data_IF_123283863129
#
_entry.id   IF_123283863129
#
_cell.length_a   1.000
_cell.length_b   1.000
_cell.length_c   1.000
_cell.angle_alpha   90.00
_cell.angle_beta   90.00
_cell.angle_gamma   90.00
#
_symmetry.space_group_name_H-M   'P 1'
#
loop_
_entity.id
_entity.type
_entity.pdbx_description
1 polymer ?
#
# COMPACT_ATOMS: atom_id res chain seq x y z
N UNK A 1 20.99 -10.48 41.47
CA UNK A 1 20.93 -10.39 40.58
C UNK A 1 20.39 -9.64 39.87
N UNK A 2 21.13 -7.75 39.29
CA UNK A 2 20.13 -6.98 38.84
C UNK A 2 20.17 -7.13 37.22
N UNK A 3 18.50 -7.40 36.85
CA UNK A 3 18.24 -6.84 35.69
C UNK A 3 18.15 -6.21 34.65
N UNK A 4 19.60 -5.83 33.88
CA UNK A 4 19.94 -5.03 33.23
C UNK A 4 18.55 -4.90 32.09
N UNK A 5 17.71 -4.09 31.99
CA UNK A 5 16.79 -3.68 31.12
C UNK A 5 14.90 -3.35 31.84
N UNK A 6 14.78 -3.21 32.40
CA UNK A 6 13.50 -2.65 32.80
C UNK A 6 13.92 -1.01 32.20
N UNK A 7 13.06 -0.48 31.00
CA UNK A 7 13.05 0.73 30.41
C UNK A 7 11.91 0.82 31.34
N UNK A 8 11.56 2.60 31.79
CA UNK A 8 10.73 2.88 32.68
C UNK A 8 9.70 2.33 32.08
N UNK A 9 8.55 2.06 32.82
CA UNK A 9 6.98 1.79 31.97
C UNK A 9 6.48 3.17 31.24
N UNK A 10 6.85 3.37 29.89
CA UNK A 10 6.10 3.95 29.41
C UNK A 10 5.04 4.51 29.41
N UNK A 11 5.09 5.58 30.42
CA UNK A 11 3.40 6.09 30.69
C UNK A 11 3.40 7.60 29.50
N UNK A 12 2.75 7.12 28.79
CA UNK A 12 2.09 8.76 27.72
C UNK A 12 1.47 9.47 28.71
N UNK A 13 0.35 9.09 29.66
CA UNK A 13 -0.02 10.32 30.47
C UNK A 13 0.62 11.29 30.97
N UNK A 14 1.78 10.76 31.65
CA UNK A 14 2.38 12.00 32.29
C UNK A 14 3.13 13.09 31.35
N UNK A 15 3.32 12.74 29.98
CA UNK A 15 4.05 13.37 28.92
C UNK A 15 3.10 14.16 28.30
N UNK A 16 1.45 14.22 28.57
CA UNK A 16 0.47 14.92 27.72
C UNK A 16 -0.08 16.05 29.13
N UNK A 17 -1.06 16.83 28.72
CA UNK A 17 -2.26 17.64 29.49
C UNK A 17 -3.28 18.00 28.28
N UNK A 18 -4.29 18.41 29.05
CA UNK A 18 -5.47 18.87 28.64
C UNK A 18 -5.64 20.20 28.26
N UNK A 19 -5.25 21.00 27.39
CA UNK A 19 -5.65 22.58 27.45
C UNK A 19 -6.66 23.23 26.01
N UNK A 20 -7.59 23.60 26.27
CA UNK A 20 -8.69 23.90 25.43
C UNK A 20 -9.58 23.01 24.94
N UNK A 21 -9.83 21.73 25.30
CA UNK A 21 -10.27 20.91 24.76
C UNK A 21 -8.99 19.73 23.74
N UNK A 22 -7.71 20.23 24.28
CA UNK A 22 -7.03 19.68 23.06
C UNK A 22 -5.46 18.83 24.19
N UNK A 23 -5.33 17.54 23.45
CA UNK A 23 -3.99 17.04 24.17
C UNK A 23 -2.43 17.56 23.43
N UNK A 24 -1.86 18.62 24.74
CA UNK A 24 -0.86 19.27 24.28
C UNK A 24 0.20 18.84 25.19
N UNK A 25 1.60 18.90 24.39
CA UNK A 25 3.32 18.44 25.69
C UNK A 25 3.53 19.87 25.35
N UNK A 26 4.24 20.06 26.83
CA UNK A 26 5.04 20.85 26.23
C UNK A 26 6.75 21.04 26.17
N UNK A 27 7.19 21.60 25.80
CA UNK A 27 8.97 21.16 25.55
C UNK A 27 9.76 21.31 26.90
N UNK A 28 9.22 21.73 28.39
CA UNK A 28 9.94 21.29 29.28
C UNK A 28 9.65 19.66 29.77
N UNK A 29 8.44 18.84 29.95
CA UNK A 29 8.13 17.92 29.78
C UNK A 29 8.51 17.01 29.18
N UNK A 30 8.45 17.39 27.48
CA UNK A 30 9.57 16.72 26.90
C UNK A 30 11.59 16.39 26.80
N UNK A 31 11.42 17.88 27.62
CA UNK A 31 12.85 17.81 28.55
C UNK A 31 13.10 17.04 29.16
N UNK A 32 12.60 17.11 30.24
CA UNK A 32 12.58 16.12 31.59
C UNK A 32 12.59 14.41 30.78
N UNK A 33 11.30 14.13 30.01
CA UNK A 33 11.43 13.05 29.51
C UNK A 33 12.50 12.41 28.72
N UNK A 34 13.13 13.21 28.53
CA UNK A 34 14.44 13.03 27.81
C UNK A 34 15.77 12.97 28.17
N UNK A 35 15.59 13.45 29.26
CA UNK A 35 16.56 13.42 30.41
C UNK A 35 17.33 14.66 29.59
N UNK A 36 16.67 15.48 28.58
CA UNK A 36 17.85 17.01 28.19
C UNK A 36 17.46 18.15 28.40
N UNK A 37 18.61 19.21 28.15
CA UNK A 37 18.67 20.03 28.65
C UNK A 37 17.36 21.02 28.31
N UNK A 38 16.86 21.42 28.76
CA UNK A 38 15.38 22.44 27.99
C UNK A 38 16.09 23.58 26.60
N UNK A 39 16.93 24.28 27.08
CA UNK A 39 17.67 24.69 26.11
C UNK A 39 18.18 23.73 24.48
N UNK A 40 18.47 22.86 24.69
CA UNK A 40 18.69 22.01 23.80
C UNK A 40 17.43 21.59 22.76
N UNK A 41 16.41 21.45 23.84
CA UNK A 41 14.89 21.38 23.38
C UNK A 41 13.90 22.30 22.14
N UNK A 42 14.43 23.56 23.10
CA UNK A 42 13.98 24.69 22.29
C UNK A 42 14.98 25.06 20.97
N UNK A 43 16.24 24.79 21.06
CA UNK A 43 16.88 24.35 19.88
C UNK A 43 16.42 23.37 18.27
N UNK A 44 16.03 22.70 18.94
CA UNK A 44 15.50 21.28 18.26
C UNK A 44 14.17 21.96 17.79
N UNK A 45 13.34 22.47 18.99
CA UNK A 45 12.14 22.90 18.25
C UNK A 45 12.34 24.19 16.98
N UNK A 46 13.02 25.08 17.42
CA UNK A 46 12.94 26.09 16.24
C UNK A 46 14.06 25.73 14.86
N UNK A 47 14.55 24.62 14.98
CA UNK A 47 15.30 23.91 13.88
C UNK A 47 13.99 22.97 12.77
N UNK A 48 13.31 22.76 13.65
CA UNK A 48 12.59 21.48 12.91
C UNK A 48 11.01 22.62 12.87
N UNK A 49 10.72 23.72 13.16
CA UNK A 49 9.82 24.95 12.22
C UNK A 49 10.81 25.53 11.57
N UNK A 50 11.99 25.76 10.98
CA UNK A 50 12.46 25.97 9.90
C UNK A 50 12.72 25.11 8.68
N UNK A 51 12.64 23.80 9.43
CA UNK A 51 13.03 22.47 8.00
C UNK A 51 11.67 22.25 7.59
N UNK A 52 10.13 22.39 8.35
CA UNK A 52 9.27 22.18 8.22
C UNK A 52 7.92 23.29 7.67
N UNK A 53 6.82 23.39 6.66
CA UNK A 53 6.03 24.29 6.07
C UNK A 53 6.00 25.12 7.29
N UNK A 54 5.52 26.19 6.86
CA UNK A 54 5.00 27.47 7.37
C UNK A 54 3.65 27.39 8.47
N UNK A 55 2.73 26.74 7.59
CA UNK A 55 1.69 26.06 7.99
C UNK A 55 1.89 24.94 8.82
N UNK A 56 2.21 23.72 9.10
CA UNK A 56 2.53 22.88 10.07
C UNK A 56 3.18 23.69 11.52
N UNK A 57 4.37 24.62 10.76
CA UNK A 57 4.77 25.11 11.81
C UNK A 57 4.19 26.22 12.92
N UNK A 58 2.95 26.60 12.22
CA UNK A 58 1.80 27.66 13.14
C UNK A 58 1.04 27.13 14.23
N UNK A 59 0.45 25.97 13.64
CA UNK A 59 -0.60 25.15 13.52
C UNK A 59 0.00 24.27 15.14
N UNK A 60 1.30 23.52 15.21
CA UNK A 60 1.61 22.82 15.75
C UNK A 60 2.98 23.29 16.81
N UNK A 61 3.12 24.20 16.83
CA UNK A 61 4.42 24.53 17.84
C UNK A 61 3.67 26.61 18.26
N UNK A 62 2.82 26.35 19.68
CA UNK A 62 2.38 27.80 20.05
C UNK A 62 3.61 28.21 20.95
N UNK A 63 3.78 29.05 21.03
CA UNK A 63 4.56 29.80 21.98
C UNK A 63 3.68 29.77 23.49
N UNK A 64 4.95 29.53 24.40
CA UNK A 64 3.87 29.70 25.67
C UNK A 64 4.98 30.36 26.60
N UNK A 65 4.90 30.57 27.73
CA UNK A 65 5.99 31.08 29.30
C UNK A 65 5.80 30.40 30.46
N UNK A 66 6.30 30.04 31.20
CA UNK A 66 6.44 29.35 32.31
C UNK A 66 7.36 30.25 33.02
N UNK A 67 6.50 30.32 34.88
CA UNK A 67 8.12 30.51 35.82
C UNK A 67 8.54 29.74 36.58
N UNK A 68 9.82 29.84 36.26
CA UNK A 68 10.55 29.51 36.41
C UNK A 68 10.72 29.21 38.43
N UNK A 69 11.67 28.08 39.00
CA UNK A 69 11.36 27.65 39.93
C UNK A 69 12.29 29.17 41.36
N UNK A 70 12.75 30.03 40.28
CA UNK A 70 13.28 31.63 40.88
C UNK A 70 12.24 32.25 39.94
N UNK A 71 11.06 32.37 40.53
CA UNK A 71 9.73 32.90 39.87
C UNK A 71 10.16 34.13 38.76
N UNK A 72 11.33 33.79 37.86
CA UNK A 72 11.42 34.46 36.40
C UNK A 72 10.42 34.00 35.22
N UNK A 73 9.64 34.83 34.53
CA UNK A 73 9.23 34.40 33.27
C UNK A 73 10.40 33.87 32.08
N UNK A 74 10.05 32.56 31.52
CA UNK A 74 10.95 31.71 30.92
C UNK A 74 10.18 31.20 29.22
N UNK A 75 10.61 31.10 28.08
CA UNK A 75 9.93 30.91 27.40
C UNK A 75 9.58 29.08 26.93
N UNK A 76 8.87 28.94 26.70
CA UNK A 76 8.39 27.14 25.94
C UNK A 76 7.54 27.54 24.90
N UNK A 77 7.44 25.96 24.55
CA UNK A 77 6.92 25.82 23.08
C UNK A 77 5.51 25.06 24.38
N UNK A 78 4.15 25.22 23.79
CA UNK A 78 3.14 23.79 23.32
C UNK A 78 3.09 23.49 22.22
N UNK A 79 2.90 22.17 22.41
CA UNK A 79 3.16 21.35 21.26
C UNK A 79 2.11 20.69 21.04
N UNK A 80 1.07 20.37 19.55
CA UNK A 80 0.41 19.47 19.84
C UNK A 80 0.87 18.15 19.55
N UNK A 81 0.03 17.10 19.34
CA UNK A 81 0.46 15.62 19.00
C UNK A 81 1.53 15.55 17.59
N UNK A 82 1.19 15.97 17.25
CA UNK A 82 1.89 16.28 15.54
C UNK A 82 3.04 16.86 15.60
N UNK A 83 3.23 17.96 16.34
CA UNK A 83 4.42 19.06 16.54
C UNK A 83 5.60 17.88 17.76
N UNK A 84 5.40 17.34 18.73
CA UNK A 84 5.92 16.87 19.05
C UNK A 84 6.35 15.67 19.00
N UNK A 85 5.77 14.61 18.03
CA UNK A 85 6.02 13.92 16.94
C UNK A 85 7.50 13.93 16.00
N UNK A 86 6.89 15.06 15.44
CA UNK A 86 8.22 15.49 14.59
C UNK A 86 9.04 15.70 15.41
N UNK A 87 9.59 16.14 16.53
CA UNK A 87 10.60 16.80 17.21
C UNK A 87 11.52 15.06 17.57
N UNK A 88 10.80 14.64 18.00
CA UNK A 88 11.50 13.20 18.55
C UNK A 88 11.54 12.22 17.65
N UNK A 89 11.48 12.21 16.53
CA UNK A 89 11.75 11.97 14.79
C UNK A 89 13.02 11.93 15.05
N UNK A 90 13.39 12.99 15.06
CA UNK A 90 15.22 13.71 15.51
C UNK A 90 15.97 13.84 16.25
N UNK A 91 15.16 13.07 17.87
CA UNK A 91 16.05 12.76 18.52
C UNK A 91 16.45 11.76 18.47
N UNK A 92 18.02 11.25 19.17
CA UNK A 92 18.94 9.91 19.32
C UNK A 92 19.01 9.79 20.38
N UNK A 93 18.89 8.33 20.95
CA UNK A 93 19.13 7.73 21.85
C UNK A 93 17.90 6.22 22.63
N UNK A 94 18.38 5.62 23.34
CA UNK A 94 17.50 4.55 23.95
C UNK A 94 16.03 4.52 23.81
N UNK A 95 15.52 6.13 24.48
CA UNK A 95 14.19 6.16 25.32
C UNK A 95 13.44 6.80 23.41
N UNK A 96 14.36 7.49 22.72
CA UNK A 96 14.14 7.87 21.44
C UNK A 96 13.42 6.25 20.67
N UNK A 97 14.73 5.76 20.46
CA UNK A 97 14.28 4.42 20.14
C UNK A 97 12.88 3.84 20.41
N UNK A 98 12.36 3.30 21.53
CA UNK A 98 11.93 2.61 22.07
C UNK A 98 9.86 3.86 21.69
N UNK A 99 10.52 5.04 21.65
CA UNK A 99 9.01 5.55 20.79
C UNK A 99 8.68 5.63 19.55
N UNK A 100 9.91 5.50 18.57
CA UNK A 100 9.90 5.36 17.61
C UNK A 100 8.94 3.99 17.16
N UNK A 101 9.64 2.53 17.80
CA UNK A 101 9.73 1.07 17.73
C UNK A 101 7.84 1.36 18.34
N UNK A 102 7.65 1.50 19.46
CA UNK A 102 5.89 1.81 19.91
C UNK A 102 5.19 2.45 18.68
N UNK A 103 5.52 3.57 17.99
CA UNK A 103 4.51 4.30 16.82
C UNK A 103 4.95 3.28 15.75
N UNK A 104 5.84 2.62 15.47
CA UNK A 104 5.91 1.66 14.26
C UNK A 104 4.70 0.48 14.85
N UNK A 105 5.10 0.14 15.95
CA UNK A 105 4.29 -0.99 16.25
C UNK A 105 2.71 -0.91 16.22
N UNK A 106 2.10 0.71 16.70
CA UNK A 106 0.97 1.13 16.18
C UNK A 106 0.47 0.56 14.87
N UNK A 107 1.78 2.07 14.16
CA UNK A 107 1.20 2.09 12.82
C UNK A 107 0.52 0.38 12.00
N UNK A 108 1.69 -0.64 12.80
CA UNK A 108 1.20 -1.94 11.98
C UNK A 108 -0.27 -2.64 12.80
N UNK A 109 -0.45 -2.30 14.21
CA UNK A 109 -1.25 -2.78 13.98
C UNK A 109 -2.65 -2.11 14.15
N UNK A 110 -2.30 -0.93 13.74
CA UNK A 110 -4.05 -0.37 13.27
C UNK A 110 -4.11 -0.37 11.24
N UNK A 111 -2.55 -0.66 10.76
CA UNK A 111 -3.04 -1.55 9.27
C UNK A 111 -3.44 -2.63 9.12
N UNK A 112 -2.89 -3.71 10.35
CA UNK A 112 -3.66 -4.75 10.49
C UNK A 112 -5.64 -5.32 10.99
N UNK A 113 -5.45 -3.88 12.02
CA UNK A 113 -7.03 -3.49 12.18
C UNK A 113 -7.80 -3.63 10.90
N UNK A 114 -6.94 -2.29 10.20
CA UNK A 114 -7.68 -1.87 9.20
C UNK A 114 -7.91 -3.10 8.04
N UNK A 115 -6.64 -3.86 7.79
CA UNK A 115 -7.00 -5.01 6.95
C UNK A 115 -7.78 -5.98 7.78
N UNK A 116 -7.88 -6.23 8.49
CA UNK A 116 -8.57 -6.81 9.49
C UNK A 116 -10.58 -6.90 9.51
N UNK A 117 -10.90 -5.18 9.27
CA UNK A 117 -12.09 -4.88 9.32
C UNK A 117 -12.50 -4.55 8.09
N UNK A 118 -11.77 -4.24 6.64
CA UNK A 118 -12.15 -4.63 5.46
C UNK A 118 -12.15 -6.41 4.87
N UNK A 119 -11.29 -7.17 5.88
CA UNK A 119 -11.44 -8.60 5.86
C UNK A 119 -12.89 -9.05 5.71
N UNK A 120 -13.32 -8.41 7.35
CA UNK A 120 -14.41 -8.90 7.88
C UNK A 120 -15.90 -8.41 7.32
N UNK A 121 -15.87 -6.99 6.74
CA UNK A 121 -16.68 -6.13 6.10
C UNK A 121 -17.23 -7.55 4.71
N UNK A 122 -15.67 -7.66 4.46
CA UNK A 122 -16.19 -8.52 3.01
C UNK A 122 -16.41 -9.96 3.33
N UNK A 123 -16.24 -10.45 4.64
CA UNK A 123 -16.66 -11.43 5.39
C UNK A 123 -18.13 -11.60 5.43
N UNK A 124 -18.79 -10.46 6.14
CA UNK A 124 -20.18 -10.40 5.85
C UNK A 124 -20.84 -10.39 4.62
N UNK A 125 -20.17 -10.04 3.45
CA UNK A 125 -20.86 -10.19 2.37
C UNK A 125 -20.27 -11.32 1.50
N UNK A 126 -19.89 -12.60 2.18
CA UNK A 126 -19.11 -13.57 1.59
C UNK A 126 -18.08 -13.63 0.88
N UNK A 127 -17.28 -12.98 0.94
CA UNK A 127 -15.83 -12.43 0.06
C UNK A 127 -15.03 -12.55 1.21
N UNK A 128 -14.77 -13.21 2.28
CA UNK A 128 -13.65 -13.30 2.87
C UNK A 128 -12.29 -14.26 2.43
N UNK A 129 -11.14 -13.63 2.17
CA UNK A 129 -10.19 -14.53 1.68
C UNK A 129 -9.56 -13.87 -0.03
N UNK A 130 -10.22 -12.44 -0.42
CA UNK A 130 -9.86 -12.36 -1.97
C UNK A 130 -9.31 -11.16 -2.29
N UNK A 131 -8.70 -9.93 -1.18
CA UNK A 131 -8.25 -8.88 -1.38
C UNK A 131 -7.02 -8.25 -0.17
N UNK A 132 -6.48 -8.69 -1.10
CA UNK A 132 -4.89 -7.71 -0.19
C UNK A 132 -4.63 -6.78 -0.50
N UNK A 133 -4.23 -5.53 -0.03
CA UNK A 133 -4.41 -4.00 -0.41
C UNK A 133 -3.20 -3.98 -1.12
N UNK A 134 -2.60 -4.91 -1.48
CA UNK A 134 -1.46 -4.33 -2.83
C UNK A 134 -1.64 -5.53 -3.87
N UNK A 135 -2.95 -5.79 -3.99
CA UNK A 135 -3.04 -6.55 -5.34
C UNK A 135 -3.33 -5.97 -6.26
N UNK A 136 -2.87 -6.47 -7.37
CA UNK A 136 -2.62 -5.82 -8.97
C UNK A 136 -4.17 -5.28 -9.72
N UNK A 137 -4.13 -4.30 -10.18
CA UNK A 137 -5.41 -3.51 -10.74
C UNK A 137 -5.70 -4.94 -12.29
N UNK A 138 -4.96 -6.00 -12.62
CA UNK A 138 -5.48 -7.22 -12.94
C UNK A 138 -6.24 -8.20 -12.07
N UNK A 139 -5.67 -8.11 -11.05
CA UNK A 139 -6.25 -9.45 -9.95
C UNK A 139 -7.08 -8.65 -9.71
N UNK A 140 -7.57 -7.77 -9.44
CA UNK A 140 -8.86 -6.95 -8.87
C UNK A 140 -9.90 -6.98 -9.88
N UNK A 141 -9.64 -6.56 -11.15
CA UNK A 141 -10.34 -7.29 -12.25
C UNK A 141 -11.06 -8.40 -12.27
N UNK A 142 -9.53 -9.30 -12.23
CA UNK A 142 -10.32 -10.90 -12.20
C UNK A 142 -11.02 -10.98 -11.49
N UNK A 143 -11.75 -10.67 -10.23
CA UNK A 143 -12.11 -11.05 -8.89
C UNK A 143 -13.49 -10.33 -8.65
N UNK A 144 -13.64 -8.99 -9.14
CA UNK A 144 -14.68 -7.96 -9.07
C UNK A 144 -15.47 -7.95 -10.19
N UNK A 145 -15.54 -9.17 -11.20
CA UNK A 145 -15.85 -9.73 -12.47
C UNK A 145 -17.42 -9.79 -11.98
N UNK A 146 -18.75 -9.06 -12.78
CA UNK A 146 -20.23 -9.86 -12.93
C UNK A 146 -20.11 -11.43 -13.08
N UNK A 147 -19.59 -12.16 -13.97
CA UNK A 147 -19.13 -13.44 -14.64
C UNK A 147 -18.65 -14.34 -13.39
N UNK A 148 -17.49 -13.79 -12.52
CA UNK A 148 -17.39 -14.45 -11.69
C UNK A 148 -17.90 -14.76 -10.37
N UNK A 149 -18.62 -13.61 -10.19
CA UNK A 149 -19.76 -13.81 -9.06
C UNK A 149 -20.47 -14.85 -8.75
N UNK A 150 -21.13 -15.02 -10.69
CA UNK A 150 -22.05 -15.55 -11.22
C UNK A 150 -21.78 -17.16 -11.62
N UNK A 151 -20.57 -17.38 -12.22
CA UNK A 151 -20.30 -18.69 -13.14
C UNK A 151 -19.53 -19.33 -11.85
N UNK A 152 -18.00 -18.79 -10.73
CA UNK A 152 -17.35 -18.72 -9.93
C UNK A 152 -16.16 -19.43 -10.76
N UNK A 153 -16.06 -18.84 -11.89
CA UNK A 153 -14.95 -18.97 -12.74
C UNK A 153 -14.32 -17.43 -12.99
N UNK A 154 -12.90 -17.43 -12.13
CA UNK A 154 -12.42 -16.51 -12.34
C UNK A 154 -11.75 -16.03 -14.18
N UNK A 155 -11.71 -14.69 -14.12
CA UNK A 155 -11.85 -14.31 -15.40
C UNK A 155 -9.74 -14.32 -15.44
N UNK A 156 -9.58 -14.60 -17.31
CA UNK A 156 -8.26 -15.11 -16.97
C UNK A 156 -8.26 -14.09 -18.29
N UNK A 157 -7.03 -12.53 -17.77
CA UNK A 157 -6.59 -11.62 -18.23
C UNK A 157 -4.69 -12.07 -19.02
N UNK A 158 -4.89 -12.15 -20.64
CA UNK A 158 -3.72 -11.83 -20.91
C UNK A 158 -3.47 -11.10 -22.01
N UNK A 159 -1.96 -10.94 -22.05
CA UNK A 159 -1.42 -10.00 -22.68
C UNK A 159 -1.21 -10.21 -24.21
N UNK A 160 -1.53 -10.03 -25.21
CA UNK A 160 -1.53 -10.30 -26.75
C UNK A 160 -0.92 -9.79 -27.32
N UNK A 161 -0.04 -9.67 -27.94
CA UNK A 161 0.79 -9.06 -28.45
C UNK A 161 0.44 -8.26 -30.39
N UNK A 162 -0.61 -9.22 -30.24
CA UNK A 162 -1.29 -9.06 -31.59
C UNK A 162 -2.18 -7.97 -31.72
N UNK A 163 -2.61 -7.55 -30.91
CA UNK A 163 -4.09 -6.84 -30.13
C UNK A 163 -3.50 -5.42 -30.00
N UNK A 164 -2.48 -5.15 -29.72
CA UNK A 164 -1.73 -3.95 -29.98
C UNK A 164 -1.68 -2.89 -31.25
N UNK A 165 -2.42 -1.71 -31.10
CA UNK A 165 -2.53 -1.12 -32.71
C UNK A 165 -3.46 -1.16 -33.24
N UNK A 166 -4.22 -2.10 -33.41
CA UNK A 166 -5.64 -3.01 -34.25
C UNK A 166 -6.48 -2.38 -34.14
N UNK A 167 -6.95 -1.61 -33.16
CA UNK A 167 -7.86 -0.36 -32.66
C UNK A 167 -8.15 1.01 -33.96
N UNK A 168 -9.59 1.20 -33.94
CA UNK A 168 -9.49 2.37 -34.88
C UNK A 168 -8.77 3.19 -34.70
N UNK A 169 -7.84 3.88 -36.01
CA UNK A 169 -7.14 4.71 -35.07
C UNK A 169 -5.60 4.32 -34.84
N UNK A 170 -5.40 3.16 -35.15
CA UNK A 170 -4.46 2.25 -34.39
C UNK A 170 -3.96 2.32 -32.99
N UNK A 171 -5.33 2.73 -32.38
CA UNK A 171 -5.38 2.30 -31.10
C UNK A 171 -4.87 0.84 -30.82
N UNK A 172 -4.97 0.80 -28.96
CA UNK A 172 -4.87 -0.81 -28.38
C UNK A 172 -6.62 -1.49 -28.47
N UNK A 173 -6.55 -2.97 -28.80
CA UNK A 173 -7.41 -3.44 -28.78
C UNK A 173 -7.84 -4.61 -27.94
N UNK A 174 -8.73 -4.45 -27.03
CA UNK A 174 -9.62 -5.74 -26.12
C UNK A 174 -10.16 -6.66 -26.80
N UNK A 175 -9.99 -8.19 -26.82
CA UNK A 175 -10.71 -8.96 -26.87
C UNK A 175 -11.38 -9.52 -25.61
N UNK A 176 -12.85 -10.09 -25.35
CA UNK A 176 -13.28 -10.92 -24.66
C UNK A 176 -14.36 -12.24 -25.00
N UNK A 177 -14.20 -12.68 -24.53
CA UNK A 177 -14.26 -14.13 -25.18
C UNK A 177 -15.13 -15.28 -23.74
N UNK A 178 -15.60 -15.98 -24.55
CA UNK A 178 -16.03 -17.30 -23.67
C UNK A 178 -14.95 -18.24 -24.03
N UNK A 179 -14.28 -18.92 -23.19
CA UNK A 179 -13.12 -20.22 -23.24
C UNK A 179 -14.41 -21.54 -23.12
N UNK A 180 -15.20 -21.74 -24.09
CA UNK A 180 -15.91 -22.93 -23.74
C UNK A 180 -15.60 -23.49 -25.87
N UNK A 181 -15.22 -24.61 -25.63
CA UNK A 181 -15.58 -25.46 -27.13
C UNK A 181 -16.99 -25.34 -27.66
N UNK A 182 -17.94 -25.21 -26.64
CA UNK A 182 -19.06 -25.56 -27.38
C UNK A 182 -19.88 -24.30 -27.67
N UNK A 183 -19.21 -22.77 -27.46
CA UNK A 183 -19.10 -21.20 -27.91
C UNK A 183 -18.51 -20.82 -28.90
N UNK A 184 -17.19 -21.18 -28.70
CA UNK A 184 -16.29 -21.10 -29.88
C UNK A 184 -15.33 -22.03 -30.17
N UNK A 185 -15.22 -22.27 -31.25
CA UNK A 185 -14.56 -23.28 -31.75
C UNK A 185 -13.39 -22.84 -32.70
N UNK A 186 -12.28 -23.86 -32.39
CA UNK A 186 -11.37 -23.39 -33.61
C UNK A 186 -10.88 -24.81 -33.78
N UNK A 187 -11.02 -25.21 -35.27
CA UNK A 187 -10.80 -26.45 -35.70
C UNK A 187 -9.36 -26.38 -36.36
N UNK A 188 -8.41 -27.26 -35.14
CA UNK A 188 -6.85 -26.76 -35.39
C UNK A 188 -6.53 -29.04 -35.59
N UNK A 189 -5.98 -28.94 -36.38
CA UNK A 189 -5.10 -30.31 -36.74
C UNK A 189 -3.96 -30.04 -36.49
N UNK A 190 -3.40 -30.13 -35.14
CA UNK A 190 -1.73 -30.45 -34.20
C UNK A 190 -0.86 -30.49 -35.41
N UNK A 191 0.38 -29.39 -35.26
CA UNK A 191 1.79 -29.59 -36.54
C UNK A 191 2.30 -30.95 -36.04
N UNK A 192 2.03 -32.04 -37.32
CA UNK A 192 3.04 -33.30 -36.84
C UNK A 192 3.85 -32.95 -37.92
N UNK A 193 4.90 -33.76 -37.75
CA UNK A 193 6.03 -33.90 -38.67
C UNK A 193 5.93 -35.46 -39.19
N UNK A 194 5.93 -35.53 -40.77
CA UNK A 194 6.68 -36.51 -41.30
C UNK A 194 8.12 -37.46 -40.79
N UNK A 195 7.81 -38.60 -40.66
CA UNK A 195 9.21 -39.48 -41.23
C UNK A 195 10.28 -38.79 -41.45
N UNK A 196 12.03 -38.60 -41.07
CA UNK A 196 12.58 -37.92 -41.25
C UNK A 196 13.25 -38.46 -42.57
N UNK A 197 13.61 -37.98 -43.93
CA UNK A 197 13.84 -38.42 -45.11
C UNK A 197 15.47 -38.19 -45.15
N UNK A 198 15.98 -38.74 -45.62
CA UNK A 198 17.44 -38.31 -45.95
C UNK A 198 17.92 -38.37 -46.96
N UNK A 199 18.63 -37.32 -47.57
CA UNK A 199 18.90 -36.57 -48.44
C UNK A 199 20.38 -36.15 -48.91
N UNK A 200 21.13 -37.00 -49.02
CA UNK A 200 22.66 -36.60 -49.13
C UNK A 200 23.06 -36.83 -47.53
N UNK A 201 23.98 -35.01 -47.44
CA UNK A 201 24.54 -34.62 -46.28
C UNK A 201 23.03 -34.11 -45.45
N UNK A 202 22.27 -34.02 -45.93
CA UNK A 202 20.97 -33.06 -45.08
C UNK A 202 19.78 -34.04 -44.57
N UNK A 203 18.90 -33.80 -43.73
CA UNK A 203 18.08 -34.25 -42.80
C UNK A 203 16.93 -33.55 -43.07
N UNK A 204 15.94 -34.11 -43.95
CA UNK A 204 14.50 -33.21 -44.13
C UNK A 204 13.38 -33.32 -43.41
N UNK A 205 13.18 -32.86 -42.33
CA UNK A 205 11.46 -33.13 -41.86
C UNK A 205 10.42 -31.81 -42.36
N UNK A 206 9.63 -32.55 -42.85
CA UNK A 206 8.19 -32.08 -43.04
C UNK A 206 7.28 -32.05 -42.09
N UNK A 207 6.73 -30.67 -41.49
CA UNK A 207 5.35 -30.45 -40.90
C UNK A 207 4.84 -30.17 -41.35
N UNK A 208 3.53 -30.58 -41.25
CA UNK A 208 2.18 -30.32 -41.74
C UNK A 208 1.01 -29.96 -40.55
N UNK A 209 0.25 -29.23 -41.10
CA UNK A 209 -1.11 -29.05 -39.95
C UNK A 209 -2.17 -28.46 -41.00
N UNK A 210 -3.04 -28.45 -39.70
CA UNK A 210 -4.58 -27.68 -40.55
C UNK A 210 -4.92 -26.66 -39.43
N UNK A 211 -4.97 -25.15 -40.16
CA UNK A 211 -5.46 -23.89 -39.35
C UNK A 211 -7.16 -23.97 -39.67
N UNK A 212 -8.34 -23.95 -38.57
CA UNK A 212 -9.21 -23.51 -39.05
C UNK A 212 -9.40 -22.18 -38.96
N UNK A 213 -10.99 -21.19 -39.44
CA UNK A 213 -11.18 -20.36 -38.88
C UNK A 213 -11.76 -20.37 -37.35
N UNK A 214 -11.49 -19.09 -36.76
CA UNK A 214 -12.04 -18.96 -35.23
C UNK A 214 -13.84 -19.35 -35.65
N UNK A 215 -14.33 -19.47 -35.10
CA UNK A 215 -16.07 -19.64 -35.13
C UNK A 215 -16.81 -19.70 -34.05
N UNK A 216 -17.54 -18.42 -33.94
CA UNK A 216 -18.05 -18.25 -32.42
C UNK A 216 -19.62 -19.02 -32.79
N UNK A 217 -20.17 -19.56 -32.46
CA UNK A 217 -21.26 -20.56 -32.60
C UNK A 217 -22.33 -19.35 -32.04
N UNK A 218 -22.28 -18.18 -31.22
CA UNK A 218 -23.40 -17.35 -30.88
C UNK A 218 -22.46 -15.80 -30.94
N UNK A 219 -22.86 -14.64 -31.26
CA UNK A 219 -22.18 -13.71 -31.38
C UNK A 219 -22.21 -12.95 -30.14
N UNK A 220 -22.71 -13.23 -29.33
CA UNK A 220 -22.77 -12.61 -27.86
C UNK A 220 -21.54 -13.40 -26.91
N UNK A 221 -21.16 -14.22 -27.59
CA UNK A 221 -20.20 -14.70 -26.83
C UNK A 221 -18.66 -14.62 -27.02
N UNK A 222 -18.07 -13.67 -27.98
CA UNK A 222 -17.05 -12.66 -28.61
C UNK A 222 -17.19 -11.15 -28.60
N UNK A 223 -16.74 -10.53 -27.83
CA UNK A 223 -16.70 -8.96 -28.34
C UNK A 223 -15.37 -8.18 -28.17
N UNK A 224 -15.15 -7.42 -28.97
CA UNK A 224 -13.57 -6.57 -29.00
C UNK A 224 -14.09 -4.67 -28.42
N UNK A 225 -12.96 -4.51 -27.94
CA UNK A 225 -13.35 -2.74 -27.62
C UNK A 225 -11.96 -2.07 -27.96
N UNK A 226 -12.28 -1.21 -28.68
CA UNK A 226 -11.13 -0.61 -29.31
C UNK A 226 -10.47 0.79 -28.14
N UNK A 227 -9.66 1.25 -27.93
CA UNK A 227 -9.06 2.72 -27.17
C UNK A 227 -8.79 2.37 -25.92
N UNK A 228 -8.08 1.36 -25.32
CA UNK A 228 -8.05 1.06 -24.20
C UNK A 228 -6.41 1.60 -23.71
#
# INVERSE_FOLDING_TARGET
MNNPSVIPAFDFREMVQAKNGEVVTTSRKVAEYFGKRHGDVLRKIEQVKADCSNEFSRRNFASADYIDEQGKLRPMYSLTKDGWIMVVMGFTGKAAAAIKESYISAFNWMSDQLSRRLANAFAAYGLAGKYDANQSLLTYLAVNTIAFHQNGVPLEIKAVKWLKGRGVGGKDRMVAYTNDKKYIRYPLVPLQSVPVQYRGLYQIATYYGKLGAVEPVYKETLSYVDGI
#
